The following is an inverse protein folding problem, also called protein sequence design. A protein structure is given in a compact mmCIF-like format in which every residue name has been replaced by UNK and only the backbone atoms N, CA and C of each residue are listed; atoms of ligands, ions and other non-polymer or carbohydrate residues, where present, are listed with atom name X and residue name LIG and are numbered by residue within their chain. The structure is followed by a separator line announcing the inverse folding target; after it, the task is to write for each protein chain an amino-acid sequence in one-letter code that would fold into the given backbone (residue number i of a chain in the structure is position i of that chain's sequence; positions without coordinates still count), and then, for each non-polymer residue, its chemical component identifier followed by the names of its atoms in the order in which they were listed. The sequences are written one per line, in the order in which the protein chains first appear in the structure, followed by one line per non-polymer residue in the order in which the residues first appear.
data_IF_448479189104
#
_entry.id   IF_448479189104
#
_cell.length_a   1.000
_cell.length_b   1.000
_cell.length_c   1.000
_cell.angle_alpha   90.00
_cell.angle_beta   90.00
_cell.angle_gamma   90.00
#
_symmetry.space_group_name_H-M   'P 1'
#
loop_
_entity.id
_entity.type
_entity.pdbx_description
1 polymer ?
#
# COMPACT_ATOMS: atom_id res chain seq x y z
N UNK A 1 -64.91 25.13 -12.29
CA UNK A 1 -64.00 23.53 -12.29
C UNK A 1 -62.28 24.20 -12.57
N UNK A 2 -62.06 24.53 -11.24
CA UNK A 2 -60.34 25.57 -10.69
C UNK A 2 -59.57 24.26 -10.79
N UNK A 3 -58.42 24.08 -12.24
CA UNK A 3 -57.57 23.28 -12.47
C UNK A 3 -56.30 23.53 -11.43
N UNK A 4 -55.73 22.52 -10.76
CA UNK A 4 -54.82 22.82 -9.69
C UNK A 4 -53.54 22.50 -10.55
N UNK A 5 -52.75 23.31 -10.88
CA UNK A 5 -51.30 23.26 -11.12
C UNK A 5 -50.25 22.33 -10.48
N UNK A 6 -50.18 21.31 -9.95
CA UNK A 6 -48.67 20.64 -8.97
C UNK A 6 -47.37 21.41 -9.82
N UNK A 7 -46.77 21.46 -9.01
CA UNK A 7 -45.38 21.87 -9.26
C UNK A 7 -44.74 20.42 -9.47
N UNK A 8 -44.23 20.49 -10.57
CA UNK A 8 -42.82 19.13 -10.74
C UNK A 8 -41.45 19.27 -10.23
N UNK A 9 -41.44 18.69 -8.97
CA UNK A 9 -39.90 18.62 -7.78
C UNK A 9 -39.21 17.87 -8.98
N UNK A 10 -38.08 19.01 -9.38
CA UNK A 10 -36.87 18.76 -10.08
C UNK A 10 -36.35 17.76 -8.55
N UNK A 11 -35.77 16.22 -9.32
CA UNK A 11 -35.05 15.86 -8.56
C UNK A 11 -33.70 15.86 -8.81
N UNK A 12 -33.12 16.72 -8.58
CA UNK A 12 -31.30 16.58 -8.43
C UNK A 12 -30.69 15.69 -8.26
N UNK A 13 -30.35 15.01 -9.54
CA UNK A 13 -29.08 13.71 -9.31
C UNK A 13 -27.98 13.84 -8.00
N UNK A 14 -28.05 13.43 -7.34
CA UNK A 14 -26.61 13.68 -6.78
C UNK A 14 -26.00 12.98 -7.30
N UNK A 15 -24.38 13.28 -7.62
CA UNK A 15 -23.57 13.21 -8.20
C UNK A 15 -23.45 11.57 -7.37
N UNK A 16 -23.36 10.27 -8.05
CA UNK A 16 -23.04 9.17 -7.67
C UNK A 16 -21.63 8.96 -6.47
N UNK A 17 -22.10 8.43 -4.96
CA UNK A 17 -20.99 8.26 -4.29
C UNK A 17 -19.83 7.42 -5.39
N UNK A 18 -18.67 7.96 -5.75
CA UNK A 18 -17.69 7.05 -5.94
C UNK A 18 -17.57 5.45 -4.85
N UNK A 19 -17.72 4.83 -5.67
CA UNK A 19 -17.56 3.39 -4.27
C UNK A 19 -15.75 3.52 -4.11
N UNK A 20 -15.87 3.89 -2.99
CA UNK A 20 -14.52 3.15 -2.16
C UNK A 20 -14.52 1.74 -2.36
N UNK A 21 -13.15 1.95 -2.96
CA UNK A 21 -12.42 -0.08 -3.18
C UNK A 21 -12.40 -0.35 -2.10
N UNK A 22 -12.73 -1.74 -2.01
CA UNK A 22 -13.47 -2.80 -0.76
C UNK A 22 -11.53 -3.50 -0.68
N UNK A 23 -11.38 -4.12 0.39
CA UNK A 23 -10.06 -4.86 0.75
C UNK A 23 -8.67 -4.04 1.50
N UNK A 24 -7.44 -4.32 1.09
CA UNK A 24 -6.58 -4.10 1.54
C UNK A 24 -4.88 -4.09 0.85
N UNK A 25 -4.36 -3.41 0.62
CA UNK A 25 -3.49 -3.82 -0.23
C UNK A 25 -2.19 -3.78 0.62
N UNK A 26 -1.57 -4.96 0.47
CA UNK A 26 -0.57 -5.35 0.84
C UNK A 26 1.27 -4.92 -0.23
N UNK A 27 2.39 -4.85 0.28
CA UNK A 27 3.15 -4.25 -0.72
C UNK A 27 4.75 -4.17 0.44
N UNK A 28 5.62 -3.52 -0.23
CA UNK A 28 7.22 -3.64 0.08
C UNK A 28 7.09 -2.09 0.47
N UNK A 29 7.89 -1.49 1.44
CA UNK A 29 8.18 -0.28 1.53
C UNK A 29 9.98 -0.28 2.16
N UNK A 30 10.59 0.57 1.76
CA UNK A 30 11.66 0.48 2.52
C UNK A 30 12.38 -0.91 3.12
N UNK A 31 11.76 -1.90 2.43
CA UNK A 31 12.49 -3.54 2.30
C UNK A 31 11.52 -4.18 3.51
N UNK A 32 10.43 -3.96 4.13
CA UNK A 32 9.53 -4.56 4.80
C UNK A 32 7.94 -4.26 4.25
N UNK A 33 7.45 -5.76 4.36
CA UNK A 33 6.06 -5.79 4.23
C UNK A 33 4.74 -4.64 5.27
N UNK A 34 4.65 -4.04 4.25
CA UNK A 34 3.40 -2.80 4.98
C UNK A 34 1.97 -3.34 4.13
N UNK A 35 0.92 -3.04 5.11
CA UNK A 35 -0.33 -3.25 4.77
C UNK A 35 -1.21 -1.63 4.91
N UNK A 36 -1.96 -0.95 3.85
CA UNK A 36 -2.59 -0.15 3.65
C UNK A 36 -4.28 -0.31 3.07
N UNK A 37 -5.12 1.25 3.46
CA UNK A 37 -6.58 1.14 3.16
C UNK A 37 -6.06 1.01 1.13
N UNK A 38 -7.04 0.87 0.39
CA UNK A 38 -6.58 1.40 -1.01
C UNK A 38 -6.41 2.69 -1.38
N UNK A 39 -6.45 3.73 -0.38
CA UNK A 39 -6.34 5.57 -0.83
C UNK A 39 -4.78 5.22 -0.23
N UNK A 40 -4.31 4.57 0.66
CA UNK A 40 -3.00 4.52 1.09
C UNK A 40 -2.95 5.13 2.57
N UNK A 41 -4.38 5.06 2.72
CA UNK A 41 -4.86 5.89 4.42
C UNK A 41 -4.50 4.54 5.47
N UNK A 42 -4.47 4.39 6.68
CA UNK A 42 -4.20 3.44 7.72
C UNK A 42 -2.84 2.64 7.73
N UNK A 43 -1.78 3.11 6.86
CA UNK A 43 -0.58 2.28 6.42
C UNK A 43 -0.32 1.46 7.91
N UNK A 44 -0.05 0.40 7.82
CA UNK A 44 0.53 -0.15 8.97
C UNK A 44 1.86 -1.28 8.48
N UNK A 45 2.62 -1.15 9.32
CA UNK A 45 3.93 -1.80 8.93
C UNK A 45 3.96 -3.07 9.75
N UNK A 46 3.82 -4.69 8.89
CA UNK A 46 4.12 -5.56 9.33
C UNK A 46 5.38 -6.36 9.64
N UNK A 47 6.38 -5.94 9.16
CA UNK A 47 7.51 -6.37 9.24
C UNK A 47 8.22 -5.14 9.64
N UNK A 48 10.08 -5.93 10.20
CA UNK A 48 10.96 -4.53 10.47
C UNK A 48 12.14 -4.84 10.09
N UNK A 49 12.60 -6.15 9.84
CA UNK A 49 13.70 -7.21 9.97
C UNK A 49 14.36 -6.72 8.51
N UNK A 50 13.57 -6.61 7.33
CA UNK A 50 13.86 -6.03 5.71
C UNK A 50 13.68 -7.02 5.38
N UNK A 51 13.97 -7.09 3.87
CA UNK A 51 14.70 -8.23 2.91
C UNK A 51 13.39 -8.91 2.24
N UNK A 52 12.36 -8.30 2.29
CA UNK A 52 11.32 -8.62 1.93
C UNK A 52 11.00 -7.92 0.73
N UNK A 53 9.92 -9.70 -0.22
CA UNK A 53 9.58 -8.93 -1.90
C UNK A 53 8.04 -9.62 -1.89
N UNK A 54 7.51 -9.11 -2.49
CA UNK A 54 6.37 -9.64 -3.17
C UNK A 54 5.39 -10.32 -2.30
N UNK A 55 4.70 -9.55 -1.21
CA UNK A 55 3.98 -10.29 -0.36
C UNK A 55 2.74 -10.69 -1.08
N UNK A 56 1.58 -11.56 -0.97
CA UNK A 56 0.54 -12.16 -0.96
C UNK A 56 -0.85 -12.00 -0.30
N UNK A 57 -1.84 -11.97 0.03
CA UNK A 57 -2.93 -12.35 0.84
C UNK A 57 -3.60 -12.99 0.71
N UNK A 58 -4.16 -14.35 1.36
CA UNK A 58 -5.23 -15.14 1.60
C UNK A 58 -6.49 -14.10 2.19
N UNK A 59 -7.79 -14.61 1.98
CA UNK A 59 -9.26 -14.24 2.30
C UNK A 59 -8.78 -14.02 3.75
N UNK A 60 -8.41 -14.13 4.56
CA UNK A 60 -8.75 -14.46 5.75
C UNK A 60 -7.06 -13.41 6.23
N UNK A 61 -6.87 -12.61 5.41
CA UNK A 61 -6.29 -11.63 5.80
C UNK A 61 -4.57 -12.49 6.32
N UNK A 62 -4.58 -13.86 6.28
CA UNK A 62 -2.96 -14.49 6.21
C UNK A 62 -2.27 -13.58 5.27
N UNK A 63 -0.72 -13.25 5.64
CA UNK A 63 0.26 -12.63 4.90
C UNK A 63 0.52 -13.21 4.63
N UNK A 64 1.48 -13.90 3.04
CA UNK A 64 2.64 -14.79 2.36
C UNK A 64 3.70 -13.33 1.76
N UNK A 65 5.31 -13.52 2.42
CA UNK A 65 6.37 -13.00 1.39
C UNK A 65 7.18 -13.88 1.20
N UNK A 66 7.79 -13.29 0.17
CA UNK A 66 9.34 -14.11 0.32
C UNK A 66 10.62 -13.29 1.08
N UNK A 67 11.49 -13.52 1.57
CA UNK A 67 12.09 -13.02 2.69
C UNK A 67 13.68 -13.50 1.98
N UNK A 68 14.10 -12.54 1.33
CA UNK A 68 15.69 -12.54 1.19
C UNK A 68 17.19 -11.93 2.61
N UNK A 69 17.84 -13.44 2.22
CA UNK A 69 19.12 -13.56 3.71
C UNK A 69 20.10 -13.47 3.28
N UNK A 70 21.17 -12.93 3.90
CA UNK A 70 22.79 -13.33 3.49
C UNK A 70 23.26 -14.44 4.42
N UNK A 71 23.36 -15.65 3.95
CA UNK A 71 23.75 -17.15 4.73
C UNK A 71 24.69 -17.62 4.02
N UNK A 72 25.80 -17.51 5.14
CA UNK A 72 27.22 -18.43 4.76
C UNK A 72 27.69 -17.79 3.06
N UNK A 73 27.54 -16.79 2.68
CA UNK A 73 27.90 -16.48 1.42
C UNK A 73 26.96 -16.36 0.71
N UNK A 74 25.32 -17.13 0.69
CA UNK A 74 24.79 -17.09 -0.04
C UNK A 74 23.60 -16.29 0.48
N UNK A 75 22.22 -16.08 -1.03
CA UNK A 75 21.06 -15.34 -0.55
C UNK A 75 19.66 -16.41 -0.70
N UNK A 76 19.40 -17.30 0.41
CA UNK A 76 18.98 -17.70 0.16
C UNK A 76 17.44 -16.94 0.23
N UNK A 77 16.43 -17.49 -0.40
CA UNK A 77 15.05 -17.32 -0.47
C UNK A 77 14.35 -18.28 0.44
N UNK A 78 13.04 -17.44 1.39
CA UNK A 78 12.28 -18.31 2.27
C UNK A 78 10.73 -17.62 2.05
N UNK A 79 9.80 -18.39 2.20
CA UNK A 79 8.50 -18.04 2.58
C UNK A 79 8.16 -17.42 3.81
N UNK A 80 7.77 -16.60 4.40
CA UNK A 80 7.66 -16.24 5.58
C UNK A 80 5.81 -15.90 5.69
N UNK A 81 5.11 -16.44 6.72
CA UNK A 81 3.97 -16.12 6.87
C UNK A 81 3.75 -15.15 8.55
N UNK A 82 2.92 -14.30 8.34
CA UNK A 82 1.96 -13.33 9.12
C UNK A 82 0.85 -12.91 9.22
N UNK A 83 0.26 -13.01 10.44
CA UNK A 83 -0.65 -12.34 10.92
C UNK A 83 -0.48 -11.06 10.68
N UNK A 84 -1.92 -10.45 10.57
CA UNK A 84 -1.55 -9.01 10.01
C UNK A 84 -2.00 -7.91 10.95
N UNK A 85 -1.15 -8.32 12.57
CA UNK A 85 -0.60 -8.05 13.81
C UNK A 85 0.83 -7.99 13.30
N UNK A 86 1.46 -8.51 12.36
CA UNK A 86 2.79 -8.90 12.55
C UNK A 86 3.13 -9.93 13.18
N UNK A 87 2.42 -10.95 14.06
CA UNK A 87 2.59 -11.90 14.49
C UNK A 87 3.28 -12.69 13.42
N UNK A 88 4.29 -13.63 13.50
CA UNK A 88 5.00 -14.59 12.62
C UNK A 88 4.03 -16.10 12.95
N UNK A 89 3.81 -16.54 11.65
CA UNK A 89 3.11 -17.91 11.66
C UNK A 89 4.12 -19.22 11.48
N UNK A 90 4.65 -19.54 12.36
CA UNK A 90 5.30 -20.78 11.92
C UNK A 90 7.12 -20.38 11.77
N UNK A 91 7.66 -21.75 11.57
CA UNK A 91 8.70 -21.44 10.55
C UNK A 91 8.87 -20.73 9.20
N UNK A 92 9.97 -20.15 8.72
CA UNK A 92 10.07 -20.18 7.39
C UNK A 92 9.88 -21.63 6.46
N UNK A 93 9.63 -21.02 5.52
CA UNK A 93 9.45 -22.41 4.55
C UNK A 93 10.64 -22.29 3.44
N UNK A 94 10.91 -23.84 3.48
CA UNK A 94 11.76 -23.74 2.20
C UNK A 94 11.09 -24.48 1.45
N UNK A 95 11.01 -23.65 0.15
CA UNK A 95 10.74 -24.57 -0.91
C UNK A 95 11.86 -25.16 -1.99
N UNK A 96 13.05 -24.83 -1.73
CA UNK A 96 14.61 -25.00 -1.80
C UNK A 96 15.55 -25.49 -1.04
N UNK A 97 16.35 -26.10 -1.32
CA UNK A 97 17.82 -26.54 -0.77
C UNK A 97 18.44 -25.41 -0.59
N UNK A 98 19.05 -24.59 0.51
CA UNK A 98 19.91 -23.21 0.35
C UNK A 98 21.12 -23.59 -0.07
N UNK A 99 21.08 -25.23 -0.03
CA UNK A 99 22.64 -25.13 -0.84
C UNK A 99 22.52 -25.44 -2.05
N UNK A 100 21.35 -25.51 -3.08
CA UNK A 100 21.25 -25.43 -4.47
C UNK A 100 21.66 -24.20 -4.92
N UNK A 101 22.56 -23.57 -5.70
CA UNK A 101 23.44 -23.14 -6.55
C UNK A 101 22.24 -22.51 -8.02
N UNK A 102 21.75 -23.74 -8.43
CA UNK A 102 21.09 -23.54 -9.57
C UNK A 102 19.95 -23.05 -9.45
N UNK A 103 19.30 -22.54 -8.38
CA UNK A 103 17.88 -21.97 -7.97
C UNK A 103 17.61 -20.95 -7.46
N UNK A 104 16.98 -20.24 -8.53
CA UNK A 104 16.68 -18.69 -8.25
C UNK A 104 15.42 -18.53 -7.66
N UNK A 105 14.95 -18.80 -6.56
CA UNK A 105 13.38 -18.54 -6.24
C UNK A 105 13.30 -18.90 -4.54
N UNK A 106 11.95 -18.92 -4.01
CA UNK A 106 10.77 -18.69 -4.84
C UNK A 106 10.86 -16.89 -4.61
N UNK A 107 9.92 -16.87 -6.32
CA UNK A 107 9.57 -15.78 -6.80
C UNK A 107 8.42 -15.29 -6.50
N UNK A 108 7.84 -14.24 -6.26
CA UNK A 108 6.62 -13.73 -6.66
C UNK A 108 5.30 -14.73 -6.12
N UNK A 109 5.53 -15.34 -5.02
CA UNK A 109 4.52 -16.21 -3.91
C UNK A 109 3.01 -15.53 -4.33
N UNK A 110 2.87 -16.22 -4.57
CA UNK A 110 0.66 -16.00 -4.55
C UNK A 110 0.30 -17.17 -3.50
N UNK A 111 -0.26 -16.78 -2.13
CA UNK A 111 -1.34 -17.56 -1.15
C UNK A 111 -2.72 -17.87 -2.15
N UNK A 112 -2.89 -19.04 -2.06
CA UNK A 112 -4.43 -19.19 -2.56
C UNK A 112 -5.42 -18.32 -1.86
N UNK A 113 -6.80 -18.02 -2.28
CA UNK A 113 -8.08 -17.45 -1.40
C UNK A 113 -8.12 -18.50 0.21
N UNK A 114 -8.30 -19.59 -0.12
CA UNK A 114 -8.62 -20.02 0.96
C UNK A 114 -7.17 -20.56 2.23
N UNK A 115 -6.58 -19.53 1.45
CA UNK A 115 -4.71 -19.61 2.36
C UNK A 115 -4.19 -21.33 2.85
N UNK A 116 -4.17 -22.05 2.04
CA UNK A 116 -3.98 -23.60 2.25
C UNK A 116 -3.18 -23.92 1.39
N UNK A 117 -2.81 -22.97 -0.05
CA UNK A 117 -1.41 -23.46 -0.80
C UNK A 117 -0.54 -22.18 -1.17
N UNK A 118 0.28 -22.24 -1.72
CA UNK A 118 1.04 -21.24 -1.98
C UNK A 118 1.96 -21.83 -3.29
N UNK A 119 1.65 -21.28 -4.38
CA UNK A 119 2.16 -20.59 -6.16
C UNK A 119 3.27 -19.94 -6.38
N UNK A 120 4.35 -20.36 -6.73
CA UNK A 120 5.73 -19.49 -6.68
C UNK A 120 6.21 -19.92 -8.54
N UNK A 121 6.87 -19.21 -8.72
CA UNK A 121 8.09 -19.09 -9.76
C UNK A 121 9.39 -19.44 -9.25
N UNK A 122 10.55 -19.94 -10.27
CA UNK A 122 11.77 -19.76 -9.70
C UNK A 122 12.22 -20.08 -10.95
N UNK A 123 13.30 -19.01 -11.16
CA UNK A 123 14.60 -19.84 -12.52
C UNK A 123 15.80 -20.99 -11.79
N UNK A 124 15.84 -21.99 -12.43
CA UNK A 124 16.85 -22.84 -12.49
C UNK A 124 17.85 -22.21 -13.68
N UNK A 125 19.07 -22.38 -13.07
CA UNK A 125 20.41 -21.73 -13.44
C UNK A 125 21.02 -23.03 -14.26
N UNK A 126 21.21 -24.35 -13.46
CA UNK A 126 21.42 -25.97 -14.15
C UNK A 126 21.41 -25.52 -15.56
N UNK A 127 22.13 -26.85 -15.59
CA UNK A 127 21.67 -27.95 -17.31
C UNK A 127 20.27 -28.39 -17.00
N UNK A 128 19.45 -27.95 -17.65
CA UNK A 128 17.95 -27.96 -17.50
C UNK A 128 17.70 -27.26 -19.36
N UNK A 129 16.77 -27.91 -20.29
CA UNK A 129 16.28 -27.54 -21.28
C UNK A 129 15.73 -26.17 -21.07
N UNK A 130 15.53 -25.36 -22.46
CA UNK A 130 15.26 -23.88 -22.08
C UNK A 130 13.66 -23.35 -21.21
N UNK A 131 13.00 -24.96 -21.34
CA UNK A 131 11.34 -24.78 -21.25
C UNK A 131 11.80 -25.34 -19.33
N UNK A 132 12.39 -25.48 -19.20
CA UNK A 132 12.57 -26.04 -17.81
C UNK A 132 13.27 -24.94 -16.50
N UNK A 133 14.09 -23.69 -17.34
CA UNK A 133 14.39 -22.33 -17.23
C UNK A 133 13.60 -21.73 -16.07
N UNK A 134 12.37 -21.94 -16.47
CA UNK A 134 11.11 -21.15 -15.91
C UNK A 134 10.18 -21.84 -15.68
N UNK A 135 10.30 -22.16 -14.28
CA UNK A 135 8.99 -22.97 -13.40
C UNK A 135 7.71 -22.52 -12.68
N UNK A 136 6.55 -22.50 -12.87
CA UNK A 136 6.13 -22.65 -11.53
C UNK A 136 6.01 -23.77 -10.86
N UNK A 137 5.81 -23.63 -9.33
CA UNK A 137 5.95 -25.18 -8.74
C UNK A 137 5.00 -24.30 -7.40
N UNK A 138 4.38 -25.80 -6.66
CA UNK A 138 3.48 -25.18 -5.72
C UNK A 138 4.18 -25.83 -4.34
N UNK A 139 3.25 -25.41 -3.17
CA UNK A 139 3.38 -25.99 -1.76
C UNK A 139 2.19 -26.30 -0.90
N UNK A 140 2.70 -26.43 0.02
CA UNK A 140 1.32 -26.67 1.26
C UNK A 140 1.68 -25.19 1.88
N UNK A 141 0.56 -24.25 2.81
CA UNK A 141 1.35 -22.67 3.27
C UNK A 141 1.97 -23.74 4.53
N UNK A 142 1.65 -24.70 4.85
CA UNK A 142 1.83 -25.36 6.05
C UNK A 142 3.52 -25.87 6.49
N UNK A 143 3.62 -26.51 5.40
CA UNK A 143 5.11 -27.19 5.43
C UNK A 143 5.58 -27.34 3.48
N UNK A 144 7.04 -26.59 3.57
CA UNK A 144 7.50 -26.25 2.65
C UNK A 144 7.45 -27.62 1.84
N UNK A 145 7.65 -27.92 0.18
CA UNK A 145 8.15 -28.93 -0.07
C UNK A 145 8.59 -27.90 -1.51
N UNK A 146 9.81 -29.30 -1.92
CA UNK A 146 10.55 -29.30 -2.85
C UNK A 146 9.57 -28.82 -3.84
N UNK A 147 9.86 -28.43 -5.50
CA UNK A 147 9.31 -28.49 -6.63
C UNK A 147 9.15 -29.73 -7.29
N UNK A 148 7.54 -30.00 -7.37
CA UNK A 148 7.16 -31.19 -7.99
C UNK A 148 6.66 -32.33 -6.76
N UNK A 149 6.93 -31.90 -5.52
CA UNK A 149 6.74 -32.86 -4.56
C UNK A 149 5.26 -33.05 -4.13
N UNK A 150 4.73 -31.58 -3.61
CA UNK A 150 2.94 -31.47 -3.40
C UNK A 150 2.28 -31.41 -4.78
N UNK A 151 2.45 -31.16 -5.76
CA UNK A 151 1.90 -31.23 -7.23
C UNK A 151 2.89 -30.69 -8.60
N UNK A 152 2.78 -31.12 -9.34
CA UNK A 152 2.98 -31.26 -11.04
C UNK A 152 3.73 -29.81 -10.86
N UNK A 153 4.87 -29.61 -11.07
CA UNK A 153 5.58 -28.37 -11.47
C UNK A 153 5.42 -27.79 -13.29
N UNK A 154 5.30 -26.84 -12.94
CA UNK A 154 4.72 -26.22 -14.70
C UNK A 154 6.57 -25.68 -15.63
N UNK A 155 6.73 -25.97 -15.97
CA UNK A 155 8.26 -25.85 -16.74
C UNK A 155 7.65 -24.79 -17.70
N UNK A 156 8.41 -23.40 -18.27
CA UNK A 156 8.11 -22.80 -18.86
C UNK A 156 7.09 -21.22 -19.07
N UNK A 157 6.60 -21.68 -17.38
CA UNK A 157 5.43 -21.03 -16.69
C UNK A 157 5.93 -20.19 -15.89
N UNK A 158 5.42 -18.74 -15.78
CA UNK A 158 6.09 -17.78 -14.50
C UNK A 158 4.72 -17.05 -13.89
N UNK A 159 5.08 -16.19 -13.30
CA UNK A 159 4.22 -15.15 -12.36
C UNK A 159 2.89 -15.79 -12.01
N UNK A 160 2.31 -16.62 -11.47
CA UNK A 160 1.53 -17.59 -11.23
C UNK A 160 0.56 -16.55 -10.48
N UNK A 161 -0.92 -16.81 -10.68
CA UNK A 161 -1.72 -15.82 -9.84
C UNK A 161 -3.09 -16.66 -9.95
N UNK A 162 -3.83 -16.55 -8.36
CA UNK A 162 -4.95 -17.83 -7.99
C UNK A 162 -6.32 -16.64 -8.71
N UNK A 163 -7.26 -17.69 -9.45
CA UNK A 163 -8.22 -17.64 -9.25
C UNK A 163 -9.07 -17.63 -8.09
N UNK A 164 -10.77 -17.10 -8.29
CA UNK A 164 -11.01 -16.72 -6.90
C UNK A 164 -11.65 -18.82 -6.77
N UNK A 165 -11.51 -19.20 -7.58
CA UNK A 165 -12.42 -20.53 -7.33
C UNK A 165 -11.02 -21.83 -7.02
N UNK A 166 -9.93 -21.08 -6.64
CA UNK A 166 -8.70 -21.88 -6.36
C UNK A 166 -7.63 -22.84 -7.26
N UNK A 167 -7.77 -22.21 -8.69
CA UNK A 167 -7.55 -22.65 -9.95
C UNK A 167 -6.13 -21.31 -10.10
N UNK A 168 -4.91 -21.78 -10.51
CA UNK A 168 -3.59 -20.96 -11.06
C UNK A 168 -4.06 -20.68 -12.72
N UNK A 169 -3.91 -19.04 -12.65
CA UNK A 169 -3.26 -18.28 -14.15
C UNK A 169 -1.93 -18.81 -13.71
N UNK A 170 -1.17 -19.23 -15.25
CA UNK A 170 0.23 -19.40 -15.29
C UNK A 170 0.01 -18.85 -16.80
N UNK A 171 1.48 -17.93 -16.95
CA UNK A 171 2.10 -17.15 -17.96
C UNK A 171 3.38 -17.75 -18.82
N UNK A 172 3.15 -17.76 -19.56
CA UNK A 172 4.50 -18.89 -20.61
C UNK A 172 5.51 -17.70 -20.92
N UNK A 173 6.56 -17.89 -20.42
CA UNK A 173 7.87 -17.16 -20.52
C UNK A 173 8.89 -17.06 -21.85
N UNK A 174 8.20 -17.51 -22.85
CA UNK A 174 8.74 -17.49 -24.13
C UNK A 174 7.76 -17.28 -25.33
N UNK A 175 7.55 -17.09 -26.32
CA UNK A 175 7.37 -17.11 -27.52
C UNK A 175 6.67 -18.12 -27.74
N UNK A 176 5.39 -17.73 -27.46
CA UNK A 176 3.77 -19.47 -27.82
C UNK A 176 2.70 -18.96 -28.53
N UNK A 177 1.97 -19.67 -29.04
CA UNK A 177 0.40 -19.03 -29.50
C UNK A 177 -0.18 -19.14 -28.57
N UNK A 178 -0.25 -19.76 -27.54
CA UNK A 178 -0.83 -19.83 -26.14
C UNK A 178 0.34 -19.25 -25.20
N UNK A 179 -0.45 -18.15 -24.52
CA UNK A 179 0.33 -16.92 -23.83
C UNK A 179 -0.06 -17.57 -22.04
N UNK A 180 -1.35 -17.65 -22.11
CA UNK A 180 -1.87 -18.19 -20.77
C UNK A 180 -2.36 -19.30 -20.37
N UNK A 181 -2.29 -19.94 -19.44
CA UNK A 181 -3.11 -21.62 -18.72
C UNK A 181 -3.36 -21.14 -17.43
N UNK A 182 -4.28 -22.34 -17.61
CA UNK A 182 -4.75 -22.14 -16.08
C UNK A 182 -4.46 -23.71 -15.45
N UNK A 183 -4.10 -23.99 -14.73
CA UNK A 183 -4.04 -25.21 -13.87
C UNK A 183 -4.49 -25.32 -12.63
N UNK A 184 -5.39 -26.77 -12.05
CA UNK A 184 -6.06 -27.02 -10.81
C UNK A 184 -4.74 -27.63 -10.49
N UNK A 185 -4.54 -27.29 -9.11
CA UNK A 185 -3.66 -27.98 -8.06
C UNK A 185 -3.77 -29.48 -8.09
N UNK A 186 -3.23 -30.18 -8.58
CA UNK A 186 -3.70 -31.97 -8.69
C UNK A 186 -4.50 -32.46 -9.61
N UNK A 187 -5.40 -31.85 -10.63
CA UNK A 187 -6.19 -32.21 -11.44
C UNK A 187 -5.39 -31.65 -12.36
N UNK A 188 -4.56 -30.81 -13.01
CA UNK A 188 -3.65 -30.60 -14.20
C UNK A 188 -4.17 -29.18 -14.87
N UNK A 189 -3.04 -29.28 -16.08
CA UNK A 189 -3.19 -28.16 -16.61
C UNK A 189 -3.96 -28.10 -17.78
N UNK A 190 -4.71 -27.16 -18.47
CA UNK A 190 -4.87 -26.14 -19.84
C UNK A 190 -4.22 -24.95 -20.24
N UNK A 191 -4.03 -25.13 -21.55
CA UNK A 191 -3.92 -23.52 -22.48
C UNK A 191 -5.22 -22.84 -22.31
N UNK A 192 -5.38 -21.93 -22.42
CA UNK A 192 -6.39 -21.12 -22.10
C UNK A 192 -6.32 -19.53 -23.46
N UNK A 193 -5.99 -19.32 -22.98
CA UNK A 193 -5.65 -17.92 -24.51
C UNK A 193 -4.17 -17.10 -24.61
N UNK A 194 -3.55 -16.64 -26.55
CA UNK A 194 -2.84 -15.80 -26.41
C UNK A 194 -3.29 -14.91 -26.69
N UNK A 195 -2.69 -13.60 -26.74
CA UNK A 195 -2.91 -12.53 -27.71
C UNK A 195 -2.03 -12.49 -28.70
N UNK A 196 -2.85 -12.73 -30.16
CA UNK A 196 -2.15 -12.20 -31.36
C UNK A 196 -1.47 -11.13 -31.40
N UNK A 197 -1.67 -10.14 -30.68
CA UNK A 197 -0.67 -8.57 -30.83
C UNK A 197 0.53 -9.00 -30.12
N UNK A 198 0.76 -9.41 -28.93
CA UNK A 198 2.15 -10.03 -27.75
C UNK A 198 2.88 -10.90 -28.56
N UNK A 199 3.71 -10.47 -28.94
CA UNK A 199 4.73 -11.09 -29.41
C UNK A 199 5.75 -11.77 -29.08
N UNK A 200 5.97 -11.98 -27.72
CA UNK A 200 6.67 -12.08 -26.44
C UNK A 200 6.72 -12.63 -25.19
N UNK A 201 5.92 -11.70 -24.59
CA UNK A 201 5.41 -11.90 -23.43
C UNK A 201 4.65 -11.50 -22.67
N UNK A 202 3.16 -12.37 -22.45
CA UNK A 202 2.36 -12.02 -21.83
C UNK A 202 2.14 -12.42 -20.56
N UNK A 203 2.33 -11.80 -19.05
CA UNK A 203 2.51 -11.84 -17.92
C UNK A 203 2.17 -11.37 -16.80
N UNK A 204 2.06 -11.89 -15.36
CA UNK A 204 1.65 -10.74 -14.23
C UNK A 204 0.26 -10.40 -14.58
N UNK A 205 -0.38 -11.14 -14.41
CA UNK A 205 -2.27 -10.83 -14.98
C UNK A 205 -3.12 -11.45 -13.63
N UNK A 206 -3.68 -10.72 -13.57
CA UNK A 206 -4.87 -11.23 -12.34
C UNK A 206 -6.01 -11.05 -12.66
N UNK A 207 -6.82 -12.14 -12.78
CA UNK A 207 -8.38 -12.45 -12.81
C UNK A 207 -9.32 -11.70 -11.86
N UNK A 208 -10.28 -10.78 -12.28
CA UNK A 208 -11.22 -10.41 -10.76
C UNK A 208 -11.50 -11.26 -10.61
N UNK A 209 -11.85 -11.19 -9.10
CA UNK A 209 -12.84 -11.92 -8.17
C UNK A 209 -14.00 -13.00 -9.18
N UNK A 210 -15.16 -12.00 -9.50
CA UNK A 210 -16.01 -12.30 -10.17
C UNK A 210 -15.56 -13.25 -11.60
N UNK A 211 -14.03 -12.95 -12.21
CA UNK A 211 -14.20 -13.94 -13.55
C UNK A 211 -14.44 -13.19 -14.49
N UNK A 212 -14.65 -12.02 -14.39
CA UNK A 212 -15.26 -10.88 -15.43
C UNK A 212 -14.09 -10.27 -16.62
N UNK A 213 -12.81 -9.83 -15.81
CA UNK A 213 -11.84 -9.19 -16.22
C UNK A 213 -10.48 -9.56 -15.61
N UNK A 214 -10.31 -9.21 -16.71
CA UNK A 214 -8.59 -10.13 -16.63
C UNK A 214 -7.15 -8.94 -17.03
N UNK A 215 -6.62 -8.37 -16.07
CA UNK A 215 -5.08 -7.43 -16.35
C UNK A 215 -4.40 -8.64 -17.00
N UNK A 216 -3.21 -8.17 -17.44
CA UNK A 216 -1.82 -8.64 -18.16
C UNK A 216 -0.80 -7.65 -18.04
N UNK A 217 0.58 -7.87 -17.92
CA UNK A 217 1.85 -6.50 -18.62
C UNK A 217 2.01 -7.34 -19.94
N UNK A 218 1.99 -6.69 -21.07
CA UNK A 218 2.24 -6.99 -22.06
C UNK A 218 3.73 -6.62 -22.84
N UNK A 219 4.12 -6.87 -23.85
CA UNK A 219 5.71 -7.21 -23.75
C UNK A 219 5.70 -5.39 -24.35
N UNK A 220 5.17 -4.56 -24.68
CA UNK A 220 5.31 -3.11 -24.51
C UNK A 220 5.57 -2.59 -23.67
N UNK A 221 5.98 -3.30 -22.57
CA UNK A 221 5.26 -2.47 -20.97
C UNK A 221 4.49 -1.48 -21.01
N UNK A 222 3.13 -2.70 -21.09
CA UNK A 222 1.56 -2.45 -21.42
C UNK A 222 0.91 -3.05 -20.20
N UNK A 223 -0.15 -2.38 -19.68
CA UNK A 223 -1.33 -3.29 -19.25
C UNK A 223 -2.26 -3.24 -20.14
N UNK A 224 -2.26 -4.75 -20.40
CA UNK A 224 -3.94 -5.18 -21.39
C UNK A 224 -4.98 -5.81 -20.69
N UNK A 225 -6.13 -5.62 -21.06
CA UNK A 225 -7.59 -5.55 -20.76
C UNK A 225 -8.26 -6.20 -21.40
N UNK A 226 -8.82 -7.68 -20.67
CA UNK A 226 -9.61 -8.75 -21.74
C UNK A 226 -10.89 -8.73 -20.73
N UNK A 227 -12.10 -9.08 -21.62
CA UNK A 227 -13.29 -9.46 -20.66
C UNK A 227 -12.83 -11.17 -20.31
N UNK A 228 -13.98 -11.98 -19.45
CA UNK A 228 -14.06 -13.48 -19.34
C UNK A 228 -13.68 -14.20 -20.55
N UNK A 229 -14.09 -13.77 -21.81
CA UNK A 229 -14.35 -14.22 -23.31
C UNK A 229 -12.57 -14.55 -23.78
N UNK A 230 -11.55 -13.79 -23.22
CA UNK A 230 -9.89 -13.57 -23.11
C UNK A 230 -9.80 -12.71 -24.56
N UNK A 231 -11.40 -11.80 -24.77
CA UNK A 231 -11.13 -10.94 -25.92
C UNK A 231 -10.49 -9.30 -25.39
N UNK A 232 -9.48 -8.90 -25.99
CA UNK A 232 -9.07 -7.71 -25.91
C UNK A 232 -9.92 -6.33 -25.74
N UNK A 233 -9.95 -5.84 -24.67
CA UNK A 233 -10.71 -4.83 -24.49
C UNK A 233 -10.29 -3.09 -24.31
N UNK A 234 -9.19 -3.51 -24.14
CA UNK A 234 -8.30 -1.92 -23.79
C UNK A 234 -6.72 -2.42 -23.59
N UNK A 235 -5.44 -1.85 -23.78
CA UNK A 235 -4.48 -1.09 -23.49
C UNK A 235 -3.73 0.32 -22.71
N UNK A 236 -3.48 -0.17 -21.78
CA UNK A 236 -2.76 1.46 -21.37
C UNK A 236 -1.62 1.14 -21.49
N UNK A 237 -0.57 2.21 -21.71
CA UNK A 237 0.30 2.43 -22.11
C UNK A 237 0.70 4.13 -21.40
N UNK A 238 2.29 4.48 -21.83
CA UNK A 238 2.85 5.65 -20.99
C UNK A 238 3.22 5.46 -19.26
N UNK A 239 3.90 4.53 -18.86
CA UNK A 239 4.31 4.48 -17.39
C UNK A 239 5.40 5.32 -17.04
N UNK A 240 5.42 5.72 -15.96
CA UNK A 240 6.65 6.15 -15.32
C UNK A 240 7.82 4.70 -15.32
N UNK A 241 8.80 4.29 -15.96
CA UNK A 241 9.51 3.03 -15.90
C UNK A 241 8.63 1.85 -16.17
N UNK A 242 8.65 0.87 -15.89
CA UNK A 242 8.70 -0.47 -15.99
C UNK A 242 7.39 -0.69 -15.13
N UNK A 243 6.24 -1.13 -15.55
CA UNK A 243 4.97 -1.46 -15.16
C UNK A 243 5.11 -3.10 -14.99
N UNK A 244 4.76 -3.20 -13.54
CA UNK A 244 4.84 -4.62 -12.96
C UNK A 244 3.43 -4.78 -11.84
N UNK A 245 2.97 -6.14 -11.49
CA UNK A 245 2.52 -6.88 -10.27
C UNK A 245 1.44 -5.89 -10.38
N UNK A 246 0.53 -5.98 -11.39
CA UNK A 246 -1.28 -5.42 -11.50
C UNK A 246 -2.43 -6.41 -10.59
N UNK A 247 -2.96 -5.60 -9.78
CA UNK A 247 -3.81 -6.52 -8.54
C UNK A 247 -4.84 -5.61 -8.53
N UNK A 248 -6.32 -6.74 -8.70
CA UNK A 248 -7.54 -6.28 -8.80
C UNK A 248 -7.87 -6.28 -7.46
N UNK A 249 -8.69 -4.88 -7.07
CA UNK A 249 -9.87 -5.21 -6.23
C UNK A 249 -10.43 -6.39 -6.28
N UNK A 250 -11.16 -7.06 -4.58
CA UNK A 250 -11.92 -7.68 -4.22
C UNK A 250 -13.37 -7.35 -5.29
N UNK A 251 -13.55 -6.59 -5.60
CA UNK A 251 -14.75 -5.71 -6.02
C UNK A 251 -14.82 -5.81 -7.73
N UNK A 252 -13.55 -5.55 -8.10
CA UNK A 252 -12.90 -5.49 -9.46
C UNK A 252 -13.13 -4.24 -9.86
N UNK A 253 -13.47 -3.31 -8.77
CA UNK A 253 -13.59 -1.70 -9.10
C UNK A 253 -12.86 -0.94 -9.31
N UNK A 254 -11.09 -1.19 -9.06
CA UNK A 254 -10.14 -0.47 -8.93
C UNK A 254 -8.74 -1.54 -9.45
N UNK A 255 -7.97 -1.04 -9.75
CA UNK A 255 -6.79 -1.90 -10.13
C UNK A 255 -5.41 -0.92 -9.42
N UNK A 256 -4.73 -1.42 -8.62
CA UNK A 256 -2.95 -1.53 -8.38
C UNK A 256 -2.20 -2.04 -8.82
N UNK A 257 -1.08 -0.81 -9.26
CA UNK A 257 0.02 -1.32 -10.40
C UNK A 257 1.50 -0.67 -9.47
N UNK A 258 2.79 -1.09 -10.15
CA UNK A 258 4.20 -0.60 -9.70
C UNK A 258 4.56 -0.03 -10.84
N UNK A 259 4.89 1.03 -11.16
CA UNK A 259 5.54 2.23 -11.54
C UNK A 259 6.75 2.30 -10.86
N UNK A 260 7.88 3.14 -11.31
CA UNK A 260 9.47 3.56 -10.97
C UNK A 260 9.22 4.15 -9.52
N UNK A 261 8.45 4.87 -9.75
CA UNK A 261 7.82 6.07 -8.40
C UNK A 261 6.81 5.51 -7.44
N UNK A 262 5.99 4.02 -7.48
CA UNK A 262 5.27 3.81 -6.61
C UNK A 262 4.40 2.99 -7.35
N UNK A 263 3.09 2.80 -5.78
CA UNK A 263 1.99 2.17 -6.41
C UNK A 263 1.11 3.34 -6.60
N UNK A 264 0.80 2.87 -7.86
CA UNK A 264 -0.51 4.01 -8.54
C UNK A 264 -1.74 2.95 -8.35
N UNK A 265 -3.28 3.19 -8.51
CA UNK A 265 -4.11 3.24 -7.96
C UNK A 265 -5.40 3.48 -8.67
N UNK A 266 -6.06 3.06 -9.89
CA UNK A 266 -6.94 3.74 -10.83
C UNK A 266 -8.49 3.00 -10.59
N UNK A 267 -9.82 4.02 -10.29
CA UNK A 267 -10.91 3.20 -10.87
C UNK A 267 -11.12 2.54 -12.31
N UNK A 268 -11.40 1.14 -11.97
CA UNK A 268 -11.35 0.76 -13.93
C UNK A 268 -12.25 -0.38 -13.40
N UNK A 269 -13.32 0.31 -13.16
CA UNK A 269 -15.00 -0.05 -13.04
C UNK A 269 -15.29 -0.85 -14.58
N UNK A 270 -15.20 0.17 -15.50
CA UNK A 270 -15.56 -0.13 -17.20
C UNK A 270 -14.09 -0.23 -17.86
N UNK A 271 -13.71 -1.60 -18.05
CA UNK A 271 -11.92 -1.53 -18.94
C UNK A 271 -12.33 -0.94 -19.81
N UNK A 272 -12.91 -1.19 -21.16
CA UNK A 272 -13.60 -0.56 -21.96
C UNK A 272 -12.43 0.89 -22.10
N UNK A 273 -12.32 1.65 -21.02
CA UNK A 273 -12.62 3.00 -20.78
C UNK A 273 -10.87 3.28 -20.28
N UNK A 274 -10.31 2.29 -20.26
CA UNK A 274 -8.78 2.01 -19.09
C UNK A 274 -7.99 3.18 -19.66
N UNK A 275 -8.02 3.72 -20.59
CA UNK A 275 -6.90 5.15 -21.27
C UNK A 275 -7.22 5.95 -20.65
N UNK A 276 -8.38 6.22 -20.29
CA UNK A 276 -8.55 7.39 -19.77
C UNK A 276 -8.77 7.78 -17.82
N UNK A 277 -8.93 6.70 -17.39
CA UNK A 277 -8.62 6.13 -16.28
C UNK A 277 -7.58 7.25 -15.80
N UNK A 278 -8.08 7.84 -14.28
CA UNK A 278 -7.16 8.72 -13.64
C UNK A 278 -6.19 7.85 -13.03
N UNK A 279 -4.74 7.98 -12.68
CA UNK A 279 -3.92 6.93 -12.41
C UNK A 279 -3.31 7.67 -11.14
N UNK A 280 -3.74 8.14 -10.37
CA UNK A 280 -3.06 9.01 -9.18
C UNK A 280 -1.75 7.49 -8.85
N UNK A 281 -0.76 8.44 -8.14
CA UNK A 281 0.40 8.05 -7.40
C UNK A 281 -0.50 7.81 -5.84
N UNK A 282 -0.68 6.64 -5.23
CA UNK A 282 -1.15 5.96 -3.64
C UNK A 282 -0.26 6.40 -2.85
N UNK A 283 0.94 5.23 -3.02
CA UNK A 283 1.84 4.89 -2.44
C UNK A 283 3.31 5.02 -3.45
N UNK A 284 3.77 5.97 -2.45
CA UNK A 284 5.15 6.71 -3.26
C UNK A 284 6.44 5.41 -2.82
N UNK A 285 7.13 5.16 -3.66
CA UNK A 285 8.15 4.75 -3.40
C UNK A 285 8.05 3.07 -2.70
N UNK A 286 6.88 2.47 -2.57
CA UNK A 286 6.33 1.05 -2.54
C UNK A 286 6.17 0.00 -3.53
N UNK A 287 6.12 -0.62 -3.38
CA UNK A 287 6.45 -2.11 -4.55
C UNK A 287 5.97 -3.42 -4.22
N UNK A 288 5.55 -3.80 -5.36
CA UNK A 288 5.40 -5.51 -5.15
C UNK A 288 3.53 -5.62 -4.70
N UNK A 289 2.57 -4.67 -5.14
CA UNK A 289 1.45 -4.35 -4.71
C UNK A 289 0.79 -5.76 -4.72
N UNK A 290 -0.33 -6.29 -3.41
CA UNK A 290 -1.17 -7.63 -4.02
C UNK A 290 -2.35 -7.11 -2.93
N UNK A 291 -3.47 -6.93 -3.58
CA UNK A 291 -4.82 -6.42 -3.30
C UNK A 291 -5.67 -7.59 -2.44
N UNK A 292 -5.97 -7.99 -1.32
CA UNK A 292 -6.73 -8.65 -0.57
C UNK A 292 -8.16 -8.33 -0.41
N UNK A 293 -8.83 -9.59 -0.02
CA UNK A 293 -10.44 -8.99 0.79
C UNK A 293 -10.06 -8.45 2.07
N UNK A 294 -9.54 -9.09 2.60
CA UNK A 294 -9.20 -8.10 4.29
C UNK A 294 -9.17 -6.83 4.42
N UNK A 295 -9.85 -6.56 5.02
CA UNK A 295 -9.68 -4.81 5.33
C UNK A 295 -8.96 -4.75 5.82
N UNK A 296 -8.51 -3.43 5.01
CA UNK A 296 -7.10 -2.45 5.94
C UNK A 296 -7.07 -2.76 7.63
N UNK A 297 -6.03 -3.29 8.46
CA UNK A 297 -5.62 -2.66 9.97
C UNK A 297 -6.43 -1.43 10.05
N UNK A 298 -7.87 -1.64 10.93
CA UNK A 298 -7.86 -0.82 11.46
C UNK A 298 -7.10 -0.83 13.13
N UNK A 299 -6.61 0.13 13.09
CA UNK A 299 -6.03 0.62 14.50
C UNK A 299 -7.13 0.12 15.60
N UNK A 300 -6.58 -1.08 16.64
CA UNK A 300 -7.85 -1.47 17.92
C UNK A 300 -8.77 -0.32 18.26
N UNK A 301 -9.70 -0.37 17.39
CA UNK A 301 -11.02 -0.36 18.39
C UNK A 301 -11.28 -1.09 19.56
N UNK A 302 -10.91 -0.10 20.73
CA UNK A 302 -11.05 -1.26 22.07
C UNK A 302 -12.36 -1.60 22.11
N UNK A 303 -12.51 -2.65 22.75
CA UNK A 303 -14.19 -3.32 22.25
C UNK A 303 -14.92 -2.36 23.80
N UNK A 304 -16.05 -2.32 23.37
CA UNK A 304 -17.36 -1.89 23.90
C UNK A 304 -18.02 -2.44 24.91
N UNK A 305 -16.54 -2.70 26.06
CA UNK A 305 -17.72 -2.98 27.25
C UNK A 305 -18.24 -1.91 28.02
N UNK A 306 -18.86 -2.08 28.92
CA UNK A 306 -19.36 -0.90 29.44
C UNK A 306 -18.60 0.33 29.84
N UNK A 307 -19.04 1.56 29.19
CA UNK A 307 -18.56 2.68 29.20
C UNK A 307 -17.90 2.92 30.34
N UNK A 308 -16.78 2.65 30.46
CA UNK A 308 -15.46 3.19 31.38
C UNK A 308 -14.58 4.10 30.87
N UNK A 309 -15.17 5.03 30.47
CA UNK A 309 -14.37 6.59 29.96
C UNK A 309 -12.92 6.29 30.31
N UNK A 310 -12.34 5.77 29.71
CA UNK A 310 -10.61 6.40 29.70
C UNK A 310 -10.46 7.39 28.89
N UNK A 311 -9.72 8.32 30.19
CA UNK A 311 -9.50 9.66 29.82
C UNK A 311 -8.56 10.09 28.15
N UNK A 312 -9.54 10.60 27.36
CA UNK A 312 -8.94 11.06 26.46
C UNK A 312 -7.67 11.99 26.83
N UNK A 313 -6.32 11.49 25.99
CA UNK A 313 -4.88 12.43 26.31
C UNK A 313 -5.46 13.82 25.09
N UNK A 314 -4.53 14.30 26.11
CA UNK A 314 -5.10 15.62 25.58
C UNK A 314 -3.64 15.63 24.16
N UNK A 315 -4.05 16.45 23.03
CA UNK A 315 -2.86 16.82 21.81
C UNK A 315 -2.78 18.26 21.28
N UNK A 316 -1.89 18.64 21.16
CA UNK A 316 -2.09 19.98 20.63
C UNK A 316 -1.16 19.87 19.58
N UNK A 317 -1.97 21.02 18.35
CA UNK A 317 -1.64 20.99 17.24
C UNK A 317 -1.10 22.58 16.72
N UNK A 318 -0.12 22.83 15.98
CA UNK A 318 0.26 24.15 15.90
C UNK A 318 0.30 24.15 14.30
N UNK A 319 -0.34 25.41 14.10
CA UNK A 319 -0.67 25.99 12.23
C UNK A 319 -0.73 27.54 12.03
N UNK A 320 -0.51 27.91 10.93
CA UNK A 320 -0.41 29.39 10.50
C UNK A 320 0.50 29.83 11.07
N UNK A 321 1.50 29.62 11.15
CA UNK A 321 2.61 30.73 11.61
C UNK A 321 2.24 31.97 11.01
N UNK A 322 2.51 33.22 11.83
CA UNK A 322 2.69 34.73 11.26
C UNK A 322 3.12 35.23 11.91
N UNK A 323 4.78 35.89 11.27
CA UNK A 323 5.94 36.11 12.17
C UNK A 323 6.27 37.91 12.16
N UNK A 324 4.79 38.31 11.50
CA UNK A 324 5.10 40.16 11.77
C UNK A 324 5.21 40.86 12.96
N UNK A 325 6.80 41.05 13.54
CA UNK A 325 6.65 42.07 14.61
C UNK A 325 5.52 43.34 14.43
N UNK A 326 5.03 43.91 13.22
CA UNK A 326 4.48 44.99 13.79
C UNK A 326 2.98 44.60 13.71
N UNK A 327 2.36 43.17 13.00
CA UNK A 327 0.77 43.25 13.48
C UNK A 327 0.60 42.20 14.84
N UNK A 328 1.76 41.51 15.14
CA UNK A 328 2.08 40.49 16.27
C UNK A 328 1.97 39.33 15.90
N UNK A 329 3.18 39.19 16.00
CA UNK A 329 3.19 37.62 15.67
C UNK A 329 1.94 36.22 16.21
N UNK A 330 1.46 35.48 15.71
CA UNK A 330 0.84 34.68 15.96
C UNK A 330 0.94 32.93 15.48
N UNK A 331 -0.13 32.49 16.18
CA UNK A 331 -0.26 30.68 15.98
C UNK A 331 -1.65 30.48 15.96
N UNK A 332 -2.05 29.36 15.49
CA UNK A 332 -2.75 28.98 15.24
C UNK A 332 -2.43 27.12 16.46
N UNK A 333 -3.97 27.40 17.19
CA UNK A 333 -3.32 26.09 18.23
C UNK A 333 -4.85 25.43 18.07
N UNK A 334 -4.64 23.98 18.06
CA UNK A 334 -6.27 23.21 18.19
C UNK A 334 -5.90 22.03 18.68
N UNK A 335 -6.79 22.01 19.88
CA UNK A 335 -6.46 20.89 21.12
C UNK A 335 -7.24 19.76 20.86
N UNK A 336 -7.61 18.75 20.55
CA UNK A 336 -8.19 17.81 21.03
C UNK A 336 -9.17 17.47 21.96
N UNK A 337 -9.22 18.51 23.12
CA UNK A 337 -10.60 18.85 24.03
C UNK A 337 -10.18 20.26 24.52
N UNK A 338 -11.10 20.36 25.45
CA UNK A 338 -11.02 21.80 26.00
C UNK A 338 -9.86 21.54 26.88
N UNK A 339 -8.82 23.25 26.12
CA UNK A 339 -7.56 23.16 26.89
C UNK A 339 -7.26 24.58 27.25
N UNK A 340 -6.23 24.65 28.56
CA UNK A 340 -5.75 26.18 28.60
C UNK A 340 -4.21 26.18 28.12
N UNK A 341 -3.65 26.85 27.20
CA UNK A 341 -2.72 26.79 26.41
C UNK A 341 -1.72 28.08 27.27
N UNK A 342 -0.40 27.77 27.13
CA UNK A 342 0.71 28.71 27.58
C UNK A 342 1.73 28.54 26.31
N UNK A 343 1.88 29.85 25.85
CA UNK A 343 3.03 29.52 24.46
C UNK A 343 4.10 30.82 24.71
N UNK A 344 5.02 30.79 24.86
CA UNK A 344 6.80 31.09 24.66
C UNK A 344 7.46 31.48 24.04
N UNK A 345 7.85 32.44 23.43
CA UNK A 345 9.09 32.97 22.58
C UNK A 345 10.01 33.09 23.13
N UNK A 346 11.26 32.40 22.57
CA UNK A 346 12.40 32.11 23.54
C UNK A 346 13.90 32.18 22.51
N UNK A 347 14.61 32.61 23.08
CA UNK A 347 15.90 32.67 21.68
C UNK A 347 17.00 32.16 22.54
N UNK A 348 18.12 31.35 21.90
CA UNK A 348 19.40 30.75 22.58
C UNK A 348 20.21 32.47 23.02
N UNK A 349 21.21 31.98 23.95
CA UNK A 349 21.67 32.80 24.82
C UNK A 349 22.77 33.66 24.09
N UNK A 350 23.18 33.14 22.67
CA UNK A 350 24.35 33.33 21.94
C UNK A 350 23.38 35.19 20.97
N UNK A 351 21.64 34.42 20.47
CA UNK A 351 21.43 35.66 19.35
C UNK A 351 20.38 36.58 20.81
N UNK A 352 20.16 36.07 22.27
CA UNK A 352 19.60 37.12 22.91
C UNK A 352 21.03 38.04 23.52
N UNK A 353 21.76 37.72 23.72
CA UNK A 353 23.24 38.51 23.65
C UNK A 353 23.94 39.35 22.30
N UNK A 354 23.72 38.95 20.77
CA UNK A 354 23.89 39.12 19.53
C UNK A 354 22.96 40.39 19.74
N UNK A 355 21.79 40.19 19.84
CA UNK A 355 20.66 41.45 19.27
C UNK A 355 20.30 42.31 20.53
N UNK A 356 21.17 42.21 21.92
CA UNK A 356 20.54 42.92 22.90
C UNK A 356 19.29 42.74 23.58
N UNK A 357 18.48 41.46 23.33
CA UNK A 357 17.08 41.24 23.12
C UNK A 357 16.80 40.12 24.39
N UNK A 358 16.08 39.79 25.45
CA UNK A 358 15.93 39.36 26.30
C UNK A 358 15.65 37.76 25.81
N UNK A 359 15.90 36.62 26.99
CA UNK A 359 15.94 35.29 26.47
C UNK A 359 14.73 34.44 26.21
N UNK A 360 13.26 35.30 26.73
CA UNK A 360 11.64 35.26 26.69
C UNK A 360 11.58 36.71 26.00
N UNK A 361 11.36 36.53 24.61
CA UNK A 361 10.84 37.68 23.94
C UNK A 361 9.15 38.12 24.25
N UNK A 362 8.38 36.99 24.40
CA UNK A 362 6.77 37.04 24.65
C UNK A 362 6.24 36.24 25.21
N UNK A 363 5.41 36.03 26.08
CA UNK A 363 4.57 34.82 26.84
C UNK A 363 3.36 35.40 26.82
N UNK A 364 1.87 34.24 25.73
CA UNK A 364 0.68 34.78 26.01
C UNK A 364 -0.03 32.97 26.61
N UNK A 365 -1.09 33.46 26.86
CA UNK A 365 -2.57 32.08 27.93
C UNK A 365 -3.23 32.50 26.78
N UNK A 366 -4.29 31.30 26.90
CA UNK A 366 -5.41 31.22 26.79
C UNK A 366 -6.37 30.28 27.07
N UNK A 367 -7.14 30.13 27.18
CA UNK A 367 -8.39 28.95 28.18
C UNK A 367 -8.91 28.40 27.08
N UNK A 368 -9.00 28.81 26.02
CA UNK A 368 -9.33 27.54 25.14
C UNK A 368 -8.72 27.51 23.73
N UNK A 369 -8.29 26.43 22.67
CA UNK A 369 -7.92 26.64 21.43
C UNK A 369 -8.16 27.50 20.42
N UNK A 370 -6.89 28.16 20.20
CA UNK A 370 -7.41 29.25 19.07
C UNK A 370 -6.31 30.11 18.35
N UNK A 371 -6.36 31.16 18.14
CA UNK A 371 -5.15 32.12 17.91
C UNK A 371 -4.38 32.64 18.67
N UNK A 372 -3.17 32.07 18.91
CA UNK A 372 -2.08 32.97 20.07
C UNK A 372 -1.36 33.88 19.50
N UNK A 373 -1.73 35.35 20.10
CA UNK A 373 -0.96 36.27 19.21
C UNK A 373 0.31 36.87 20.66
N UNK A 374 1.53 37.27 20.03
CA UNK A 374 2.60 37.72 21.03
C UNK A 374 2.69 38.99 20.25
N UNK A 375 2.99 39.82 21.34
CA UNK A 375 3.19 41.22 21.49
C UNK A 375 5.02 40.98 21.78
N UNK A 376 5.69 41.43 20.71
CA UNK A 376 6.91 41.52 20.40
C UNK A 376 7.46 42.63 20.27
N UNK A 377 8.71 43.19 20.74
CA UNK A 377 9.47 43.99 20.44
C UNK A 377 10.05 44.62 19.06
N UNK A 378 9.55 45.71 18.25
CA UNK A 378 10.66 45.90 16.84
C UNK A 378 11.37 45.43 16.70
N UNK A 379 12.86 45.62 17.80
CA UNK A 379 14.01 44.98 17.88
C UNK A 379 14.50 43.84 17.31
N UNK A 380 13.09 42.67 17.86
CA UNK A 380 13.51 41.51 17.56
C UNK A 380 13.09 40.89 15.85
N UNK A 381 12.97 42.27 15.19
CA UNK A 381 12.71 41.74 13.62
C UNK A 381 13.88 40.86 13.40
N UNK A 382 13.44 40.14 12.45
CA UNK A 382 14.84 38.87 11.72
C UNK A 382 15.54 37.97 12.36
N UNK A 383 14.55 38.08 13.75
CA UNK A 383 15.63 37.12 14.75
C UNK A 383 14.61 35.81 14.87
N UNK A 384 15.24 34.26 14.45
CA UNK A 384 14.94 33.36 14.72
C UNK A 384 14.36 32.58 16.54
N UNK A 385 13.08 32.31 16.51
CA UNK A 385 13.32 32.11 17.94
C UNK A 385 12.44 30.81 18.08
N UNK A 386 12.62 30.27 19.07
CA UNK A 386 11.67 28.98 19.62
C UNK A 386 10.50 29.59 19.97
N UNK A 387 9.48 28.77 19.30
CA UNK A 387 8.08 28.93 20.19
C UNK A 387 7.96 26.96 20.62
N UNK A 388 7.25 27.64 22.05
CA UNK A 388 7.18 26.37 22.65
C UNK A 388 5.32 26.91 23.29
N UNK A 389 4.39 25.92 23.00
CA UNK A 389 3.41 25.75 23.44
C UNK A 389 2.96 24.76 24.36
N UNK A 390 2.21 24.75 25.96
CA UNK A 390 2.39 24.17 26.30
C UNK A 390 0.37 23.93 26.51
N UNK A 391 -0.21 22.98 26.39
CA UNK A 391 -1.70 22.47 26.60
C UNK A 391 -1.56 21.99 27.79
N UNK A 392 -2.67 22.14 28.67
CA UNK A 392 -2.90 21.78 29.63
C UNK A 392 -4.67 21.50 30.02
N UNK A 393 -5.09 19.93 30.30
CA UNK A 393 -6.48 19.88 30.21
C UNK A 393 -6.94 19.06 31.83
N UNK A 394 -7.35 19.61 32.76
CA UNK A 394 -6.98 18.58 33.87
C UNK A 394 -5.55 18.26 34.26
N UNK A 395 -4.85 16.92 34.39
CA UNK A 395 -4.01 16.92 34.89
C UNK A 395 -3.05 16.24 33.95
N UNK A 396 -3.78 16.68 32.48
CA UNK A 396 -2.78 16.14 31.71
C UNK A 396 -1.93 17.68 30.72
N UNK A 397 -0.69 17.37 30.54
CA UNK A 397 0.46 18.26 30.08
C UNK A 397 0.79 17.84 28.87
N UNK A 398 0.75 18.91 27.34
CA UNK A 398 1.41 18.72 26.47
C UNK A 398 2.40 19.87 25.91
N UNK A 399 3.32 19.66 25.38
CA UNK A 399 4.30 20.97 24.83
C UNK A 399 4.70 20.32 23.61
N UNK A 400 4.47 21.59 22.68
CA UNK A 400 4.70 21.46 21.46
C UNK A 400 5.68 22.73 21.15
N UNK A 401 7.23 22.42 20.39
CA UNK A 401 8.09 23.25 20.16
C UNK A 401 8.14 23.21 18.40
N UNK A 402 8.47 24.11 18.07
CA UNK A 402 8.31 25.52 16.96
C UNK A 402 9.57 25.95 16.68
N UNK A 403 10.51 26.22 15.40
CA UNK A 403 11.23 27.29 15.21
C UNK A 403 10.88 28.00 14.04
N UNK A 404 10.58 29.19 14.92
CA UNK A 404 10.12 30.54 14.02
C UNK A 404 10.68 31.79 13.56
N UNK A 405 10.42 32.19 12.56
CA UNK A 405 11.06 33.59 12.15
C UNK A 405 10.57 34.80 12.43
N UNK A 406 10.78 36.12 13.07
CA UNK A 406 10.36 36.69 13.16
C UNK A 406 10.60 37.54 11.63
N UNK A 407 9.27 37.81 11.18
CA UNK A 407 9.88 38.92 10.15
C UNK A 407 8.97 40.32 10.29
N UNK A 408 9.06 41.30 9.27
CA UNK A 408 9.12 43.07 9.47
C UNK A 408 7.41 42.99 9.80
#
# INVERSE_FOLDING_TARGET
MKRLILPALLLAALPGSAHAATGSLAYVKDGDVHVSAPDGGHATRITTDGGYAWPSQADDGTLVAVRQTAENGRTPRRLHRFHRDGTRIGAPLETVKVDNRNFVGPLQPQVSPDGTKIAYHFFNTGVLSDRERTTVAYTSVEQGSEPGVFADALGGYLTPSWTADGRVLVFYGAQRTSHVGIDTVGAGYQDWFGDPAVTTLLTDGELTRAGDKLVAVGDQNDLRFYDAGAQLRCVLTGFNGNVNDPTWAPDGSALAWEEADGIHVAQLGDISACASAARPLVLPGATDPDWGPAAAPVPPTEPSGPVQTAPATLRVDLSGWRGSVRRGPSVRARCSSACALTARLTLTAKTARRHKLPRTLARTTAHKAGTLKFRVSRKARGVTATLTVVATSGDQRVTSVRRVRLTR
#
